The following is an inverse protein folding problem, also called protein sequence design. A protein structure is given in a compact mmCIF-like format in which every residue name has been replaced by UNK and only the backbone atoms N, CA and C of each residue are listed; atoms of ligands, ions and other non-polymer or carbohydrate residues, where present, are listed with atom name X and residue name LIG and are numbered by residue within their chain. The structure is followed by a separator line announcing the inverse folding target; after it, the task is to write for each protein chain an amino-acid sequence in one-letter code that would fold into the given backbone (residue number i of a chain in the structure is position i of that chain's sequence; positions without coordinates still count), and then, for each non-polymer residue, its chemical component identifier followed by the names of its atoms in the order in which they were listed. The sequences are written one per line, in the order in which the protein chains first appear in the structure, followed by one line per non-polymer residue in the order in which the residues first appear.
data_IF_056102320004
#
_entry.id   IF_056102320004
#
_cell.length_a   1.000
_cell.length_b   1.000
_cell.length_c   1.000
_cell.angle_alpha   90.00
_cell.angle_beta   90.00
_cell.angle_gamma   90.00
#
_symmetry.space_group_name_H-M   'P 1'
#
loop_
_entity.id
_entity.type
_entity.pdbx_description
1 polymer ?
#
# COMPACT_ATOMS: atom_id res chain seq x y z
N UNK A 1 -60.42 23.04 33.47
CA UNK A 1 -60.82 23.83 33.25
C UNK A 1 -60.00 25.10 31.98
N UNK A 2 -60.14 23.99 31.04
CA UNK A 2 -60.75 25.29 29.70
C UNK A 2 -60.12 25.34 28.63
N UNK A 3 -59.70 24.99 27.60
CA UNK A 3 -59.21 25.14 26.28
C UNK A 3 -59.84 26.80 25.92
N UNK A 4 -59.44 27.25 24.88
CA UNK A 4 -59.48 26.79 23.38
C UNK A 4 -58.42 27.43 23.05
N UNK A 5 -58.14 26.84 21.72
CA UNK A 5 -58.70 26.90 20.18
C UNK A 5 -57.46 27.94 19.03
N UNK A 6 -56.87 27.64 18.35
CA UNK A 6 -56.27 28.19 16.81
C UNK A 6 -57.85 29.57 16.14
N UNK A 7 -57.10 30.40 15.31
CA UNK A 7 -57.16 29.95 14.42
C UNK A 7 -55.81 30.09 13.33
N UNK A 8 -55.31 29.65 12.00
CA UNK A 8 -54.89 30.19 10.70
C UNK A 8 -55.70 31.22 9.84
N UNK A 9 -55.12 32.06 9.23
CA UNK A 9 -55.37 31.76 7.50
C UNK A 9 -54.07 32.08 6.78
N UNK A 10 -54.31 31.73 5.92
CA UNK A 10 -54.30 31.64 4.25
C UNK A 10 -53.47 33.40 3.84
N UNK A 11 -52.35 33.32 2.90
CA UNK A 11 -52.43 33.87 1.64
C UNK A 11 -51.04 34.16 0.96
N UNK A 12 -50.83 34.02 -0.26
CA UNK A 12 -50.26 34.50 -1.61
C UNK A 12 -48.86 34.13 -2.44
N UNK A 13 -49.43 33.58 -2.83
CA UNK A 13 -48.54 33.39 -4.20
C UNK A 13 -48.45 34.66 -4.89
N UNK A 14 -47.70 35.04 -5.75
CA UNK A 14 -47.34 35.26 -7.44
C UNK A 14 -46.21 34.66 -7.76
N UNK A 15 -46.59 34.12 -8.68
CA UNK A 15 -46.04 33.49 -9.90
C UNK A 15 -45.34 34.67 -10.72
N UNK A 16 -43.81 34.02 -11.21
CA UNK A 16 -43.75 35.09 -12.61
C UNK A 16 -42.79 33.83 -13.52
N UNK A 17 -43.28 34.14 -14.89
CA UNK A 17 -42.88 33.38 -16.14
C UNK A 17 -41.64 34.05 -16.61
N UNK A 18 -40.17 34.02 -16.88
CA UNK A 18 -40.03 34.25 -18.36
C UNK A 18 -39.05 33.46 -18.80
N UNK A 19 -39.89 33.00 -19.90
CA UNK A 19 -39.00 32.30 -20.81
C UNK A 19 -37.54 32.89 -21.05
N UNK A 20 -36.15 32.33 -21.24
CA UNK A 20 -35.50 32.47 -21.95
C UNK A 20 -34.41 30.81 -22.73
N UNK A 21 -34.65 30.76 -23.88
CA UNK A 21 -33.93 29.46 -24.58
C UNK A 21 -32.68 29.84 -25.08
N UNK A 22 -32.18 28.72 -24.23
CA UNK A 22 -30.64 28.54 -24.92
C UNK A 22 -30.21 27.06 -25.19
N UNK A 23 -30.36 26.84 -26.03
CA UNK A 23 -29.45 25.60 -26.57
C UNK A 23 -28.26 24.55 -25.73
N UNK A 24 -28.66 22.92 -25.78
CA UNK A 24 -27.69 22.50 -24.90
C UNK A 24 -26.37 21.93 -26.27
N UNK A 25 -25.76 21.52 -25.52
CA UNK A 25 -24.50 20.39 -25.91
C UNK A 25 -24.65 19.36 -24.79
N UNK A 26 -25.19 18.33 -24.85
CA UNK A 26 -24.75 17.59 -24.12
C UNK A 26 -23.32 16.50 -24.73
N UNK A 27 -22.44 16.49 -24.17
CA UNK A 27 -21.35 15.51 -24.43
C UNK A 27 -21.14 14.46 -24.07
N UNK A 28 -21.64 13.40 -24.80
CA UNK A 28 -21.62 12.09 -24.50
C UNK A 28 -20.47 11.52 -24.57
N UNK A 29 -19.95 11.51 -23.46
CA UNK A 29 -18.36 9.99 -23.23
C UNK A 29 -18.71 8.75 -23.96
N UNK A 30 -17.98 8.49 -25.07
CA UNK A 30 -18.11 7.53 -25.79
C UNK A 30 -16.81 6.33 -25.44
N UNK A 31 -17.12 5.18 -24.83
CA UNK A 31 -15.59 4.34 -24.64
C UNK A 31 -15.13 4.02 -25.97
N UNK A 32 -13.43 3.69 -26.50
CA UNK A 32 -12.89 3.64 -27.51
C UNK A 32 -12.99 2.60 -27.43
N UNK A 33 -13.25 1.41 -28.34
CA UNK A 33 -13.62 0.14 -28.64
C UNK A 33 -13.63 0.16 -30.11
N UNK A 34 -11.81 -0.16 -30.87
CA UNK A 34 -12.11 -0.12 -31.98
C UNK A 34 -12.24 -2.11 -32.67
N UNK A 35 -13.27 -1.90 -33.42
CA UNK A 35 -13.45 -3.30 -34.08
C UNK A 35 -12.62 -4.02 -35.66
N UNK A 36 -12.22 -4.51 -35.75
CA UNK A 36 -11.96 -5.32 -36.49
C UNK A 36 -12.48 -6.41 -37.20
N UNK A 37 -13.13 -5.68 -38.73
CA UNK A 37 -14.55 -6.78 -39.19
C UNK A 37 -13.85 -7.46 -40.09
N UNK A 38 -14.43 -8.63 -40.28
CA UNK A 38 -14.38 -9.69 -40.94
C UNK A 38 -15.28 -10.52 -41.15
N UNK A 39 -15.99 -10.31 -42.49
CA UNK A 39 -17.48 -11.04 -42.78
C UNK A 39 -17.30 -12.80 -43.31
N UNK A 40 -18.00 -13.47 -43.65
CA UNK A 40 -18.58 -13.83 -44.70
C UNK A 40 -19.95 -15.22 -44.38
N UNK A 41 -21.07 -14.97 -44.80
CA UNK A 41 -21.93 -15.92 -45.23
C UNK A 41 -22.26 -17.43 -44.86
N UNK A 42 -23.38 -17.45 -44.20
CA UNK A 42 -24.67 -17.94 -44.92
C UNK A 42 -24.31 -19.74 -45.05
N UNK A 43 -25.25 -20.08 -44.35
CA UNK A 43 -26.29 -21.39 -44.72
C UNK A 43 -27.52 -22.22 -44.28
N UNK A 44 -28.35 -21.71 -44.14
CA UNK A 44 -29.77 -23.05 -43.56
C UNK A 44 -28.86 -24.55 -43.73
N UNK A 45 -29.86 -25.26 -42.33
CA UNK A 45 -29.96 -26.55 -42.25
C UNK A 45 -29.97 -27.54 -41.12
N UNK A 46 -31.54 -27.69 -40.74
CA UNK A 46 -31.88 -28.63 -40.18
C UNK A 46 -30.93 -30.07 -38.94
N UNK A 47 -31.85 -29.62 -38.28
CA UNK A 47 -32.21 -31.08 -37.63
C UNK A 47 -31.80 -32.53 -37.54
N UNK A 48 -31.16 -32.74 -36.23
CA UNK A 48 -30.98 -33.87 -36.00
C UNK A 48 -29.94 -34.80 -34.53
N UNK A 49 -30.88 -34.87 -33.70
CA UNK A 49 -30.14 -35.93 -32.62
C UNK A 49 -29.37 -36.70 -32.99
N UNK A 50 -28.61 -37.03 -32.10
CA UNK A 50 -27.85 -38.51 -31.63
C UNK A 50 -27.00 -38.42 -30.88
N UNK A 51 -27.24 -38.91 -29.94
CA UNK A 51 -26.35 -39.63 -28.72
C UNK A 51 -25.05 -40.08 -29.65
N UNK A 52 -24.12 -39.80 -28.62
CA UNK A 52 -22.91 -40.98 -28.93
C UNK A 52 -21.91 -40.24 -27.53
N UNK A 53 -21.84 -40.86 -26.57
CA UNK A 53 -20.62 -40.85 -25.44
C UNK A 53 -19.28 -41.13 -26.13
N UNK A 54 -18.48 -39.98 -26.07
CA UNK A 54 -17.02 -39.89 -26.52
C UNK A 54 -16.25 -39.41 -25.46
N UNK A 55 -15.32 -40.11 -25.10
CA UNK A 55 -14.32 -40.30 -24.00
C UNK A 55 -13.33 -38.75 -23.82
N UNK A 56 -13.65 -38.13 -23.19
CA UNK A 56 -12.66 -37.37 -22.77
C UNK A 56 -11.15 -37.93 -23.06
N UNK A 57 -10.32 -37.19 -24.02
CA UNK A 57 -9.01 -37.72 -24.16
C UNK A 57 -7.98 -36.34 -23.51
N UNK A 58 -6.98 -36.77 -22.38
CA UNK A 58 -6.43 -36.28 -21.52
C UNK A 58 -5.27 -34.97 -22.74
N UNK A 59 -6.14 -33.69 -21.96
CA UNK A 59 -4.91 -32.46 -22.69
C UNK A 59 -4.24 -33.08 -22.16
N UNK A 60 -2.78 -32.86 -23.22
CA UNK A 60 -1.31 -32.86 -22.93
C UNK A 60 -1.41 -31.20 -22.64
N UNK A 61 -0.25 -31.40 -21.67
CA UNK A 61 -0.09 -30.28 -21.12
C UNK A 61 1.60 -29.87 -22.29
N UNK A 62 0.86 -28.51 -22.85
CA UNK A 62 2.21 -28.20 -23.83
C UNK A 62 3.39 -27.98 -22.58
N UNK A 63 4.18 -28.59 -22.65
CA UNK A 63 5.45 -28.60 -21.91
C UNK A 63 6.23 -27.40 -23.02
N UNK A 64 6.26 -26.19 -21.93
CA UNK A 64 6.85 -25.04 -22.44
C UNK A 64 8.17 -25.29 -22.21
N UNK A 65 8.97 -25.46 -23.55
CA UNK A 65 10.75 -25.92 -23.52
C UNK A 65 11.56 -24.36 -22.26
N UNK A 66 12.21 -24.80 -21.64
CA UNK A 66 12.96 -24.18 -20.81
C UNK A 66 13.32 -22.74 -21.91
N UNK A 67 13.20 -21.57 -21.87
CA UNK A 67 13.11 -20.00 -22.43
C UNK A 67 14.28 -19.70 -21.96
N UNK A 68 15.02 -19.36 -23.19
CA UNK A 68 16.28 -19.04 -23.58
C UNK A 68 16.45 -17.63 -22.14
N UNK A 69 17.43 -17.62 -21.48
CA UNK A 69 17.58 -16.50 -20.66
C UNK A 69 17.41 -14.92 -21.51
N UNK A 70 16.34 -14.47 -20.79
CA UNK A 70 15.77 -13.11 -21.17
C UNK A 70 16.86 -12.13 -20.90
N UNK A 71 17.32 -11.86 -22.75
CA UNK A 71 18.54 -10.87 -22.79
C UNK A 71 17.79 -9.70 -21.96
N UNK A 72 18.90 -9.43 -20.89
CA UNK A 72 18.80 -8.02 -20.04
C UNK A 72 18.48 -7.06 -21.07
N UNK A 73 17.56 -6.24 -20.63
CA UNK A 73 16.69 -5.15 -21.60
C UNK A 73 18.25 -4.07 -21.08
N UNK A 74 17.99 -3.10 -22.68
CA UNK A 74 19.61 -2.52 -22.58
C UNK A 74 19.16 -0.86 -21.39
N UNK A 75 19.99 -0.28 -21.05
CA UNK A 75 20.26 1.03 -20.60
C UNK A 75 19.22 2.15 -20.46
N UNK A 76 19.97 2.35 -22.09
CA UNK A 76 18.13 2.88 -23.00
C UNK A 76 16.87 2.89 -22.96
N UNK A 77 16.56 1.22 -23.08
CA UNK A 77 15.48 0.71 -22.52
C UNK A 77 14.83 1.03 -21.13
N UNK A 78 15.50 1.10 -20.35
CA UNK A 78 15.23 1.07 -19.15
C UNK A 78 15.25 2.70 -18.71
N UNK A 79 15.69 3.66 -18.96
CA UNK A 79 16.04 5.07 -19.49
C UNK A 79 14.37 5.27 -20.36
N UNK A 80 14.24 4.74 -20.67
CA UNK A 80 13.46 4.85 -21.59
C UNK A 80 11.49 4.63 -20.93
N UNK A 81 11.84 3.56 -20.44
CA UNK A 81 10.69 2.84 -19.37
C UNK A 81 10.67 3.98 -18.10
N UNK A 82 11.77 4.63 -17.38
CA UNK A 82 11.97 5.56 -16.61
C UNK A 82 10.78 7.01 -16.84
N UNK A 83 11.41 7.69 -18.39
CA UNK A 83 11.01 8.77 -18.61
C UNK A 83 9.09 8.66 -19.25
N UNK A 84 9.15 7.41 -19.22
CA UNK A 84 7.53 7.46 -19.62
C UNK A 84 7.02 7.37 -18.62
N UNK A 85 7.25 6.41 -17.40
CA UNK A 85 6.71 6.30 -16.05
C UNK A 85 6.98 8.11 -15.34
N UNK A 86 7.83 8.68 -15.41
CA UNK A 86 7.89 9.87 -15.03
C UNK A 86 6.77 10.97 -15.96
N UNK A 87 6.56 10.61 -17.35
CA UNK A 87 5.53 11.40 -17.77
C UNK A 87 4.39 10.71 -17.34
N UNK A 88 4.04 9.66 -17.16
CA UNK A 88 2.69 9.61 -16.50
C UNK A 88 2.20 9.93 -14.86
N UNK A 89 3.69 9.76 -14.26
CA UNK A 89 3.72 10.58 -12.76
C UNK A 89 3.15 12.09 -12.55
N UNK A 90 3.86 12.46 -13.56
CA UNK A 90 3.70 13.92 -14.09
C UNK A 90 2.31 14.68 -14.72
N UNK A 91 1.61 13.59 -15.22
CA UNK A 91 0.23 13.73 -15.87
C UNK A 91 -0.40 13.58 -14.32
N UNK A 92 -0.25 12.64 -13.73
CA UNK A 92 -1.20 12.41 -12.57
C UNK A 92 -1.25 13.54 -11.29
N UNK A 93 0.56 13.66 -11.44
CA UNK A 93 0.65 14.68 -10.49
C UNK A 93 -0.20 16.61 -10.60
N UNK A 94 -0.51 16.21 -11.87
CA UNK A 94 -1.27 17.62 -12.40
C UNK A 94 -2.37 17.48 -12.01
N UNK A 95 -3.24 16.18 -12.29
CA UNK A 95 -4.39 15.58 -12.40
C UNK A 95 -4.51 15.99 -11.08
N UNK A 96 -4.05 15.52 -9.57
CA UNK A 96 -4.07 15.16 -8.18
C UNK A 96 -4.15 17.46 -7.92
N UNK A 97 -3.61 17.61 -8.45
CA UNK A 97 -3.41 19.29 -8.20
C UNK A 97 -4.15 19.74 -8.14
N UNK A 98 -5.47 18.83 -9.56
CA UNK A 98 -6.66 19.99 -9.95
C UNK A 98 -7.34 19.40 -9.04
N UNK A 99 -7.57 17.94 -8.24
CA UNK A 99 -8.55 17.41 -7.49
C UNK A 99 -8.20 18.31 -6.09
N UNK A 100 -7.04 18.31 -5.76
CA UNK A 100 -6.73 19.27 -4.13
C UNK A 100 -7.13 20.50 -3.87
N UNK A 101 -7.20 21.12 -5.50
CA UNK A 101 -7.26 22.82 -5.42
C UNK A 101 -5.92 23.50 -4.65
N UNK A 102 -5.33 24.63 -5.81
CA UNK A 102 -4.29 25.15 -5.42
C UNK A 102 -4.28 26.00 -4.56
N UNK A 103 -4.72 26.04 -2.94
CA UNK A 103 -4.41 27.11 -2.23
C UNK A 103 -3.01 27.32 -1.28
N UNK A 104 -2.53 28.37 -1.20
CA UNK A 104 -1.17 28.65 -0.31
C UNK A 104 -0.82 27.58 0.92
N UNK A 105 -1.86 26.87 1.50
CA UNK A 105 -1.34 25.59 2.18
C UNK A 105 -0.46 24.84 1.95
N UNK A 106 -1.10 24.49 0.11
CA UNK A 106 -0.84 23.00 -0.28
C UNK A 106 0.77 23.31 -1.08
N UNK A 107 1.27 24.86 -1.25
CA UNK A 107 2.08 24.93 -1.41
C UNK A 107 3.39 25.16 -0.35
N UNK A 108 2.79 25.27 0.75
CA UNK A 108 3.38 25.61 2.18
C UNK A 108 3.79 24.31 2.24
N UNK A 109 3.01 22.99 2.18
CA UNK A 109 3.65 22.16 2.21
C UNK A 109 4.42 21.53 1.33
N UNK A 110 4.13 21.78 0.23
CA UNK A 110 5.29 20.92 -0.88
C UNK A 110 6.19 21.55 -1.02
N UNK A 111 6.61 22.78 -0.43
CA UNK A 111 7.65 23.20 -0.49
C UNK A 111 8.66 22.96 0.91
N UNK A 112 7.80 22.40 1.94
CA UNK A 112 8.09 21.64 3.17
C UNK A 112 8.57 20.39 2.86
N UNK A 113 8.16 19.84 2.12
CA UNK A 113 8.24 18.16 1.20
C UNK A 113 9.35 18.43 0.71
N UNK A 114 9.45 19.31 0.03
CA UNK A 114 10.75 19.68 -1.14
C UNK A 114 11.91 19.91 -0.59
N UNK A 115 12.02 20.64 0.54
CA UNK A 115 12.93 20.90 1.87
C UNK A 115 13.62 19.92 2.25
N UNK A 116 12.59 19.07 2.80
CA UNK A 116 12.67 17.48 4.05
C UNK A 116 13.76 16.65 2.87
N UNK A 117 13.08 16.62 1.18
CA UNK A 117 13.47 15.81 0.07
C UNK A 117 15.21 16.23 -0.42
N UNK A 118 15.19 17.40 -0.23
CA UNK A 118 16.34 18.06 -0.44
C UNK A 118 17.59 18.16 0.57
N UNK A 119 17.45 17.49 1.91
CA UNK A 119 18.21 17.66 2.97
C UNK A 119 18.76 15.99 3.71
N UNK A 120 17.57 15.54 2.59
CA UNK A 120 18.03 13.86 2.70
C UNK A 120 18.56 13.72 1.34
N UNK A 121 18.49 14.47 0.38
CA UNK A 121 19.25 14.51 -0.97
C UNK A 121 21.00 13.48 -1.04
N UNK A 122 21.54 13.46 -0.12
CA UNK A 122 22.85 13.11 0.00
C UNK A 122 22.51 11.66 -0.13
N UNK A 123 21.75 11.13 0.96
CA UNK A 123 21.21 9.62 1.15
C UNK A 123 20.74 9.18 -0.07
N UNK A 124 19.92 9.67 -0.70
CA UNK A 124 18.86 9.75 -1.46
C UNK A 124 20.15 9.35 -3.03
N UNK A 125 20.92 9.65 -3.18
CA UNK A 125 22.04 9.78 -4.35
C UNK A 125 22.38 8.95 -4.36
N UNK A 126 23.16 8.19 -3.09
CA UNK A 126 23.84 7.10 -2.84
C UNK A 126 22.56 5.82 -3.02
N UNK A 127 21.71 5.74 -2.37
CA UNK A 127 20.59 4.92 -3.08
C UNK A 127 19.86 4.40 -4.25
N UNK A 128 19.90 5.73 -4.98
CA UNK A 128 19.92 5.82 -6.28
C UNK A 128 20.87 5.52 -7.17
N UNK A 129 22.46 5.90 -6.61
CA UNK A 129 22.99 4.90 -7.67
C UNK A 129 23.49 3.51 -7.54
N UNK A 130 23.00 2.95 -6.01
CA UNK A 130 23.25 1.52 -6.04
C UNK A 130 21.97 1.04 -6.87
N UNK A 131 20.69 1.46 -6.40
CA UNK A 131 19.66 1.21 -7.31
C UNK A 131 19.78 1.37 -9.02
N UNK A 132 20.57 2.15 -9.40
CA UNK A 132 21.07 1.88 -10.85
C UNK A 132 22.01 0.95 -11.55
N UNK A 133 23.15 0.87 -10.74
CA UNK A 133 24.44 0.22 -10.84
C UNK A 133 24.63 -1.14 -10.39
N UNK A 134 24.29 -1.42 -9.19
CA UNK A 134 24.28 -2.73 -8.90
C UNK A 134 23.56 -3.66 -9.41
N UNK A 135 24.66 -4.72 -9.36
CA UNK A 135 24.78 -5.89 -10.21
C UNK A 135 23.67 -6.74 -9.28
N UNK A 136 23.25 -6.47 -8.35
CA UNK A 136 22.55 -6.77 -7.42
C UNK A 136 20.89 -6.58 -7.07
N UNK A 137 20.78 -5.49 -8.07
CA UNK A 137 19.74 -5.06 -8.29
C UNK A 137 19.15 -5.38 -9.65
N UNK A 138 17.96 -6.46 -9.88
CA UNK A 138 17.13 -7.17 -10.99
C UNK A 138 15.89 -6.22 -11.16
N UNK A 139 15.63 -5.10 -11.95
CA UNK A 139 14.53 -4.11 -11.76
C UNK A 139 13.63 -4.67 -12.94
N UNK A 140 12.16 -3.93 -12.68
CA UNK A 140 11.18 -4.37 -13.39
C UNK A 140 10.79 -6.10 -14.25
N UNK A 141 11.15 -6.66 -12.92
CA UNK A 141 10.12 -8.02 -13.63
C UNK A 141 9.10 -7.90 -13.23
N UNK A 142 8.21 -8.62 -14.53
CA UNK A 142 7.15 -8.52 -15.09
C UNK A 142 6.41 -10.30 -13.94
N UNK A 143 5.37 -9.36 -13.24
CA UNK A 143 4.57 -10.48 -13.18
C UNK A 143 3.17 -10.51 -13.12
N UNK A 144 2.94 -9.79 -14.28
CA UNK A 144 1.27 -9.68 -14.40
C UNK A 144 1.01 -8.63 -15.79
N UNK A 145 0.05 -8.51 -15.99
CA UNK A 145 -0.51 -7.91 -17.47
C UNK A 145 -0.32 -6.63 -17.81
N UNK A 146 -0.37 -5.61 -16.28
CA UNK A 146 -0.79 -4.48 -15.93
C UNK A 146 0.77 -3.68 -16.18
N UNK A 147 0.23 -2.34 -16.62
CA UNK A 147 1.99 -1.58 -16.85
C UNK A 147 2.90 -1.52 -15.87
N UNK A 148 1.90 -1.80 -14.10
CA UNK A 148 2.70 -1.76 -12.91
C UNK A 148 3.40 -2.62 -12.85
N UNK A 149 2.39 -4.04 -13.30
CA UNK A 149 2.57 -5.50 -12.35
C UNK A 149 4.45 -5.77 -12.67
N UNK A 150 5.02 -4.82 -12.13
CA UNK A 150 6.46 -5.79 -12.09
C UNK A 150 7.43 -5.17 -10.79
N UNK A 151 8.21 -5.84 -10.44
CA UNK A 151 8.60 -5.62 -9.41
C UNK A 151 10.30 -5.87 -9.21
N UNK A 152 11.19 -5.18 -8.50
CA UNK A 152 12.38 -5.02 -8.25
C UNK A 152 12.73 -6.07 -7.19
N UNK A 153 14.03 -7.02 -7.69
CA UNK A 153 14.74 -7.84 -6.30
C UNK A 153 15.67 -7.65 -6.16
N UNK A 154 16.47 -7.20 -5.20
CA UNK A 154 17.09 -6.93 -4.11
C UNK A 154 17.91 -8.56 -3.99
N UNK A 155 19.56 -8.53 -4.57
CA UNK A 155 19.64 -9.74 -4.30
C UNK A 155 20.72 -9.65 -3.21
N UNK A 156 21.33 -10.45 -2.13
CA UNK A 156 22.36 -10.29 -1.76
C UNK A 156 23.84 -10.80 -2.68
N UNK A 157 24.95 -10.42 -2.32
CA UNK A 157 26.41 -10.73 -2.95
C UNK A 157 26.67 -11.77 -3.18
N UNK A 158 26.60 -12.63 -2.39
CA UNK A 158 26.70 -14.31 -2.34
C UNK A 158 25.02 -15.37 -2.02
N UNK A 159 25.32 -15.92 -3.06
CA UNK A 159 23.64 -16.72 -2.84
C UNK A 159 24.47 -18.42 -2.64
N UNK A 160 25.02 -18.46 -1.14
CA UNK A 160 25.22 -19.65 -1.26
C UNK A 160 24.73 -20.89 -0.53
N UNK A 161 23.10 -21.07 -1.27
CA UNK A 161 22.10 -21.33 -1.07
C UNK A 161 20.67 -20.71 -1.00
N UNK A 162 19.67 -21.40 -0.23
CA UNK A 162 18.25 -20.25 -0.67
C UNK A 162 18.05 -19.59 0.32
N UNK A 163 17.93 -18.20 0.25
CA UNK A 163 17.98 -17.24 0.90
C UNK A 163 16.90 -16.97 1.73
N UNK A 164 16.40 -16.60 2.70
CA UNK A 164 14.73 -15.72 2.79
C UNK A 164 14.53 -14.81 2.18
N UNK A 165 13.54 -14.18 1.56
CA UNK A 165 12.57 -13.47 1.49
C UNK A 165 11.80 -12.72 2.25
N UNK A 166 11.62 -11.22 1.57
CA UNK A 166 10.53 -10.01 1.93
C UNK A 166 10.04 -9.62 0.40
N UNK A 167 8.93 -10.13 0.68
CA UNK A 167 8.00 -9.27 -0.63
C UNK A 167 7.55 -8.54 0.21
N UNK A 168 7.79 -7.13 0.03
CA UNK A 168 7.56 -5.61 -0.01
C UNK A 168 6.35 -4.99 -0.63
N UNK A 169 5.38 -4.52 -0.20
CA UNK A 169 4.48 -3.16 -0.54
C UNK A 169 4.68 -2.41 0.02
N UNK A 170 5.16 -1.12 -1.01
CA UNK A 170 5.85 -0.02 -1.04
C UNK A 170 4.23 1.26 -0.29
N UNK A 171 4.71 1.61 0.54
CA UNK A 171 3.67 2.91 0.82
C UNK A 171 3.51 4.11 -0.37
N UNK A 172 2.66 5.23 -0.04
CA UNK A 172 2.80 6.00 -0.66
C UNK A 172 1.50 6.69 -0.93
N UNK A 173 0.58 6.73 -0.13
CA UNK A 173 -0.76 7.14 0.16
C UNK A 173 -1.29 6.84 -0.98
N UNK A 174 -1.50 5.25 -1.16
CA UNK A 174 -2.21 5.04 -2.50
C UNK A 174 -2.10 5.30 -3.95
N UNK A 175 -1.33 6.60 -3.81
CA UNK A 175 -0.99 7.98 -5.22
C UNK A 175 -0.12 7.80 -5.82
N UNK A 176 1.43 7.50 -4.81
CA UNK A 176 3.13 8.08 -5.10
C UNK A 176 3.45 6.44 -4.96
N UNK A 177 2.85 5.70 -4.02
CA UNK A 177 3.72 4.23 -4.60
C UNK A 177 4.55 3.69 -5.28
N UNK A 178 6.08 3.31 -5.11
CA UNK A 178 6.65 2.91 -6.27
C UNK A 178 7.81 1.72 -5.72
N UNK A 179 7.74 1.04 -6.42
CA UNK A 179 8.91 -0.22 -6.19
C UNK A 179 10.06 0.53 -5.83
N UNK A 180 10.98 1.82 -6.26
CA UNK A 180 12.24 1.54 -6.12
C UNK A 180 11.98 2.24 -4.60
N UNK A 181 11.00 2.79 -4.10
CA UNK A 181 11.09 3.12 -2.85
C UNK A 181 11.39 2.62 -1.62
N UNK A 182 11.36 0.97 -1.85
CA UNK A 182 11.92 -0.14 -1.28
C UNK A 182 13.72 -0.32 -1.59
N UNK A 183 14.64 0.56 -2.23
CA UNK A 183 15.65 0.25 -2.56
C UNK A 183 16.71 0.41 -1.19
N UNK A 184 16.00 1.29 -0.30
CA UNK A 184 16.99 1.45 1.18
C UNK A 184 16.85 0.07 2.34
N UNK A 185 16.08 -0.06 2.02
CA UNK A 185 15.18 -1.44 2.51
C UNK A 185 16.00 -2.42 2.33
N UNK A 186 15.75 -2.56 0.55
CA UNK A 186 16.30 -3.69 -0.32
C UNK A 186 17.96 -3.99 -0.25
N UNK A 187 18.53 -2.70 -0.03
CA UNK A 187 20.01 -2.65 0.22
C UNK A 187 20.69 -3.43 1.44
N UNK A 188 19.84 -2.70 2.41
CA UNK A 188 20.24 -2.84 4.01
C UNK A 188 19.73 -4.51 4.12
N UNK A 189 19.08 -5.40 4.02
CA UNK A 189 18.26 -6.72 4.03
C UNK A 189 19.15 -7.73 3.17
N UNK A 190 19.71 -7.18 1.77
CA UNK A 190 20.85 -7.70 1.15
C UNK A 190 21.76 -8.26 1.84
N UNK A 191 22.80 -6.86 2.25
CA UNK A 191 23.40 -7.07 3.01
C UNK A 191 23.70 -8.03 4.45
N UNK A 192 22.66 -8.17 4.65
CA UNK A 192 21.79 -9.53 5.84
C UNK A 192 21.74 -10.52 5.30
N UNK A 193 21.70 -11.03 3.77
CA UNK A 193 21.55 -12.25 3.17
C UNK A 193 20.09 -12.13 3.27
N UNK A 194 19.50 -11.41 3.02
CA UNK A 194 18.09 -11.70 2.77
C UNK A 194 17.66 -11.17 1.33
N UNK A 195 16.74 -12.02 0.95
CA UNK A 195 16.51 -11.43 -0.70
C UNK A 195 15.35 -10.13 -0.18
N UNK A 196 14.94 -9.08 -1.09
CA UNK A 196 13.65 -7.86 -1.10
C UNK A 196 13.07 -8.35 -2.35
N UNK A 197 12.40 -8.30 -2.41
CA UNK A 197 10.88 -8.19 -3.49
C UNK A 197 10.21 -7.27 -3.67
N UNK A 198 10.39 -5.86 -4.35
CA UNK A 198 9.74 -4.72 -3.89
C UNK A 198 8.84 -4.53 -4.94
N UNK A 199 7.66 -4.96 -4.72
CA UNK A 199 6.27 -5.24 -5.80
C UNK A 199 5.31 -3.53 -5.80
N UNK A 200 5.88 -3.71 -7.14
CA UNK A 200 4.76 -2.23 -7.76
C UNK A 200 3.03 -2.24 -8.19
N UNK A 201 2.64 -1.64 -7.75
CA UNK A 201 1.09 -1.65 -8.22
C UNK A 201 0.74 -0.35 -8.33
N UNK A 202 -0.81 -0.47 -9.23
CA UNK A 202 -1.65 0.43 -9.65
C UNK A 202 -1.93 1.50 -8.99
N UNK A 203 -1.48 3.08 -8.84
CA UNK A 203 -1.72 3.80 -7.55
C UNK A 203 -3.08 4.67 -8.19
N UNK A 204 -3.93 5.02 -7.19
CA UNK A 204 -4.85 6.17 -8.15
C UNK A 204 -4.45 7.41 -8.95
N UNK A 205 -4.81 7.79 -9.68
CA UNK A 205 -5.66 7.21 -10.37
C UNK A 205 -6.14 6.20 -11.64
N UNK A 206 -4.99 5.52 -11.59
CA UNK A 206 -4.55 4.78 -12.44
C UNK A 206 -5.62 3.40 -12.09
N UNK A 207 -6.41 3.21 -10.53
CA UNK A 207 -6.20 2.35 -9.94
C UNK A 207 -7.06 2.25 -8.61
N UNK A 208 -8.19 1.65 -8.30
CA UNK A 208 -8.88 1.78 -6.63
C UNK A 208 -8.07 1.22 -6.09
N UNK A 209 -8.34 1.15 -4.57
CA UNK A 209 -7.86 -0.06 -3.87
C UNK A 209 -8.32 -1.36 -3.72
N UNK A 210 -9.07 -1.72 -5.06
CA UNK A 210 -9.68 -3.38 -5.12
C UNK A 210 -8.63 -3.96 -6.01
N UNK A 211 -7.88 -2.76 -7.02
CA UNK A 211 -6.89 -3.37 -8.22
C UNK A 211 -5.66 -3.31 -7.47
N UNK A 212 -5.34 -2.33 -6.32
CA UNK A 212 -4.04 -2.27 -5.62
C UNK A 212 -4.25 -4.02 -4.64
N UNK A 213 -4.88 -4.30 -4.27
CA UNK A 213 -4.93 -5.58 -3.66
C UNK A 213 -4.64 -6.59 -4.74
N UNK A 214 -5.61 -6.69 -5.87
CA UNK A 214 -5.27 -7.79 -6.87
C UNK A 214 -3.78 -7.29 -7.48
N UNK A 215 -3.39 -6.24 -7.88
CA UNK A 215 -1.79 -6.30 -8.04
C UNK A 215 -0.99 -6.78 -7.17
N UNK A 216 -1.03 -6.59 -5.76
CA UNK A 216 -0.19 -7.19 -4.57
C UNK A 216 -0.46 -8.74 -4.77
N UNK A 217 -1.81 -9.44 -4.71
CA UNK A 217 -1.66 -11.05 -4.95
C UNK A 217 -1.18 -11.43 -5.45
N UNK A 218 -1.20 -11.03 -7.37
CA UNK A 218 -0.56 -11.42 -8.28
C UNK A 218 1.30 -11.11 -7.86
N UNK A 219 1.43 -10.15 -7.45
CA UNK A 219 2.75 -10.32 -7.02
C UNK A 219 3.45 -10.95 -5.95
N UNK A 220 2.79 -11.39 -4.92
CA UNK A 220 2.59 -12.09 -3.74
C UNK A 220 2.99 -13.78 -4.53
N UNK A 221 2.05 -14.11 -5.40
CA UNK A 221 1.86 -15.19 -6.28
C UNK A 221 3.22 -15.29 -6.87
N UNK A 222 3.48 -14.57 -7.59
CA UNK A 222 4.68 -14.66 -8.59
C UNK A 222 5.70 -14.92 -7.80
N UNK A 223 6.23 -14.25 -6.75
CA UNK A 223 7.54 -14.61 -5.26
C UNK A 223 6.79 -15.59 -5.16
N UNK A 224 5.98 -16.58 -4.41
CA UNK A 224 5.47 -17.61 -3.85
C UNK A 224 6.16 -18.67 -5.17
N UNK A 225 5.63 -18.65 -6.56
CA UNK A 225 5.78 -19.58 -7.26
C UNK A 225 7.10 -19.50 -8.12
N UNK A 226 8.01 -18.36 -8.30
CA UNK A 226 9.24 -18.32 -8.87
C UNK A 226 10.50 -18.04 -8.37
N UNK A 227 10.13 -17.59 -6.91
CA UNK A 227 11.66 -17.22 -6.09
C UNK A 227 12.76 -17.86 -5.99
N UNK A 228 12.65 -18.94 -6.26
CA UNK A 228 13.52 -20.06 -6.40
C UNK A 228 14.35 -20.04 -7.40
N UNK A 229 13.94 -19.43 -8.68
CA UNK A 229 14.88 -19.25 -9.73
C UNK A 229 15.61 -17.97 -9.04
N UNK A 230 15.47 -17.26 -8.44
CA UNK A 230 16.42 -15.83 -8.04
C UNK A 230 17.20 -15.97 -6.87
N UNK A 231 17.07 -17.75 -6.46
CA UNK A 231 17.83 -17.92 -4.99
C UNK A 231 17.12 -17.83 -3.51
N UNK A 232 15.63 -17.72 -3.64
CA UNK A 232 15.11 -17.44 -2.37
C UNK A 232 14.86 -19.04 -1.97
N UNK A 233 14.47 -18.79 -1.06
CA UNK A 233 13.70 -19.98 -0.39
C UNK A 233 12.18 -19.77 -0.33
N UNK A 234 11.66 -20.81 -1.08
CA UNK A 234 10.01 -20.91 -1.20
C UNK A 234 9.36 -20.97 0.10
N UNK A 235 10.12 -21.43 1.40
CA UNK A 235 9.61 -21.93 2.38
C UNK A 235 9.79 -20.82 3.74
N UNK A 236 10.75 -19.60 3.48
CA UNK A 236 11.01 -18.48 4.34
C UNK A 236 10.47 -17.33 3.05
N UNK A 237 9.36 -17.31 3.11
CA UNK A 237 8.70 -15.76 2.56
C UNK A 237 8.36 -15.41 3.91
N UNK A 238 8.35 -13.98 3.74
CA UNK A 238 8.06 -12.94 4.47
C UNK A 238 6.95 -11.98 3.71
N UNK A 239 6.24 -11.36 4.18
CA UNK A 239 5.06 -10.66 3.55
C UNK A 239 5.36 -8.81 4.87
N UNK A 240 5.77 -7.37 4.30
CA UNK A 240 5.85 -6.71 5.14
C UNK A 240 5.71 -5.49 3.83
N UNK A 241 4.65 -4.80 4.55
CA UNK A 241 4.32 -3.61 3.86
C UNK A 241 4.36 -1.98 5.05
N UNK A 242 4.14 -1.32 4.09
CA UNK A 242 4.67 0.37 4.87
C UNK A 242 4.08 1.55 4.44
N UNK A 243 2.99 1.67 5.52
CA UNK A 243 2.03 3.14 5.30
C UNK A 243 0.92 2.52 4.54
N UNK A 244 0.13 3.04 3.75
CA UNK A 244 -0.40 2.22 2.61
C UNK A 244 0.09 1.01 2.33
N UNK A 245 1.07 0.76 1.77
CA UNK A 245 1.54 -0.81 1.61
C UNK A 245 1.25 -1.55 2.79
N UNK A 246 1.16 -1.32 4.19
CA UNK A 246 0.77 -2.27 4.89
C UNK A 246 -0.79 -2.64 4.93
N UNK A 247 -1.00 -0.92 4.67
CA UNK A 247 -3.13 -1.47 4.64
C UNK A 247 -3.22 -2.35 3.29
N UNK A 248 -2.56 -2.47 2.15
CA UNK A 248 -2.94 -3.14 0.63
C UNK A 248 -2.43 -4.56 0.81
N UNK A 249 -1.36 -4.75 2.05
CA UNK A 249 -0.64 -6.16 2.16
C UNK A 249 -1.63 -7.18 3.21
N UNK A 250 -2.28 -5.99 4.50
CA UNK A 250 -3.27 -6.61 5.35
C UNK A 250 -4.49 -6.95 4.53
N UNK A 251 -4.91 -6.57 3.46
CA UNK A 251 -6.13 -6.38 2.59
C UNK A 251 -5.81 -7.61 1.73
N UNK A 252 -4.63 -7.62 1.49
CA UNK A 252 -4.16 -8.85 0.80
C UNK A 252 -3.91 -9.96 1.27
N UNK A 253 -3.14 -10.05 2.30
CA UNK A 253 -3.41 -11.46 3.27
C UNK A 253 -4.62 -11.71 3.69
N UNK A 254 -5.90 -10.70 3.93
CA UNK A 254 -7.29 -11.49 4.63
C UNK A 254 -7.64 -12.22 3.64
N UNK A 255 -8.12 -11.63 2.10
CA UNK A 255 -8.30 -11.94 1.26
C UNK A 255 -8.50 -13.63 0.47
N UNK A 256 -6.74 -13.25 0.97
CA UNK A 256 -6.77 -14.96 0.58
C UNK A 256 -6.69 -15.67 1.65
N UNK A 257 -6.93 -15.46 3.43
CA UNK A 257 -6.83 -16.33 4.23
C UNK A 257 -8.65 -16.53 4.04
N UNK A 258 -9.71 -15.52 3.52
CA UNK A 258 -10.81 -15.85 3.00
C UNK A 258 -11.10 -17.16 2.73
N UNK A 259 -10.65 -16.26 0.76
CA UNK A 259 -10.80 -17.41 -0.03
C UNK A 259 -10.08 -18.68 0.28
N UNK A 260 -9.19 -19.14 1.20
CA UNK A 260 -8.80 -20.57 1.41
C UNK A 260 -9.64 -21.13 2.06
N UNK A 261 -10.28 -20.18 3.09
CA UNK A 261 -11.20 -20.71 4.66
C UNK A 261 -12.37 -20.97 3.43
N UNK A 262 -12.43 -20.84 2.84
CA UNK A 262 -14.31 -20.97 1.41
C UNK A 262 -14.12 -22.27 0.38
N UNK A 263 -12.37 -22.36 0.60
CA UNK A 263 -11.97 -22.90 -0.68
C UNK A 263 -12.05 -22.96 -1.76
N UNK A 264 -11.85 -21.61 -2.06
CA UNK A 264 -11.39 -21.49 -3.49
C UNK A 264 -10.34 -21.45 -4.06
N UNK A 265 -10.46 -21.27 -5.50
CA UNK A 265 -8.95 -21.85 -6.36
C UNK A 265 -8.38 -20.69 -5.99
N UNK A 266 -6.74 -20.86 -5.57
CA UNK A 266 -5.85 -20.07 -5.23
C UNK A 266 -4.86 -20.08 -6.43
N UNK A 267 -4.27 -19.11 -6.43
CA UNK A 267 -2.76 -18.89 -6.75
C UNK A 267 -1.48 -19.06 -5.96
N UNK A 268 -1.37 -18.76 -4.74
CA UNK A 268 -0.67 -19.02 -3.71
C UNK A 268 -1.34 -19.61 -2.28
N UNK A 269 -0.84 -19.32 -1.55
CA UNK A 269 -1.25 -19.84 -0.08
C UNK A 269 -0.81 -19.09 1.02
N UNK A 270 -1.77 -18.82 2.14
CA UNK A 270 -1.31 -17.87 3.27
C UNK A 270 -0.39 -18.75 4.13
N UNK A 271 -0.50 -20.10 3.95
CA UNK A 271 0.37 -20.81 4.73
C UNK A 271 2.28 -20.91 3.72
N UNK A 272 2.10 -20.06 2.97
CA UNK A 272 3.91 -19.91 2.23
C UNK A 272 4.44 -18.94 2.74
N UNK A 273 3.29 -17.95 3.74
CA UNK A 273 3.93 -17.04 4.55
C UNK A 273 4.48 -16.96 5.54
N UNK A 274 5.84 -16.70 6.23
CA UNK A 274 6.16 -17.32 7.88
C UNK A 274 5.37 -16.23 8.44
N UNK A 275 5.41 -14.95 8.00
CA UNK A 275 4.72 -13.49 8.95
C UNK A 275 4.82 -12.37 8.19
N UNK A 276 3.75 -12.13 8.65
CA UNK A 276 3.29 -10.91 7.80
C UNK A 276 3.93 -9.28 8.87
N UNK A 277 4.56 -8.60 8.21
CA UNK A 277 5.42 -7.11 9.38
C UNK A 277 4.63 -6.20 8.62
N UNK A 278 3.85 -5.85 9.39
CA UNK A 278 3.10 -4.26 9.37
C UNK A 278 3.40 -2.96 9.67
N UNK A 279 4.23 -2.05 8.84
CA UNK A 279 4.83 -0.84 9.60
C UNK A 279 4.77 0.65 9.01
N UNK A 280 4.20 1.10 10.33
CA UNK A 280 3.56 2.57 10.15
C UNK A 280 2.23 2.63 9.58
N UNK A 281 1.17 1.61 9.58
CA UNK A 281 0.43 1.33 8.45
C UNK A 281 -0.48 2.56 8.20
N UNK A 282 -0.31 3.75 7.28
CA UNK A 282 -0.65 5.22 7.61
C UNK A 282 -0.32 5.87 6.50
N UNK A 283 -1.04 7.08 6.76
CA UNK A 283 -0.51 8.16 5.13
C UNK A 283 -0.16 9.17 5.54
N UNK A 284 0.78 9.83 4.86
CA UNK A 284 0.68 11.40 4.71
C UNK A 284 -0.15 12.76 4.76
N UNK A 285 -0.52 13.13 5.85
CA UNK A 285 -0.62 14.11 5.30
C UNK A 285 -0.45 15.42 6.69
N UNK A 286 0.57 16.48 6.34
CA UNK A 286 1.03 17.41 6.96
C UNK A 286 0.02 17.97 8.46
N UNK A 287 -0.03 18.10 9.39
CA UNK A 287 -0.53 19.07 9.89
C UNK A 287 0.22 20.75 10.60
N UNK A 288 -0.62 21.27 10.22
CA UNK A 288 -0.64 23.24 10.33
C UNK A 288 -0.96 23.00 11.89
N UNK A 289 0.29 22.84 13.02
CA UNK A 289 -0.40 23.86 14.30
C UNK A 289 -0.51 25.30 13.72
N UNK A 290 -1.95 25.78 13.82
CA UNK A 290 -1.76 27.15 13.82
C UNK A 290 -1.20 27.94 15.44
N UNK A 291 -0.90 28.41 15.33
CA UNK A 291 0.17 28.82 16.66
C UNK A 291 -0.25 30.19 17.13
N UNK A 292 -1.14 30.84 15.90
CA UNK A 292 -1.73 31.95 15.93
C UNK A 292 -2.99 32.20 16.86
N UNK A 293 -2.86 31.67 18.35
CA UNK A 293 -4.04 31.95 19.04
C UNK A 293 -3.45 32.28 20.84
N UNK A 294 -2.47 33.24 20.85
CA UNK A 294 -2.31 33.58 22.78
C UNK A 294 -3.67 34.14 23.01
N UNK A 295 -5.10 33.23 23.16
CA UNK A 295 -6.13 33.49 24.09
C UNK A 295 -6.57 32.82 25.07
N UNK A 296 -5.78 33.22 26.17
CA UNK A 296 -6.00 32.25 27.04
C UNK A 296 -7.31 32.51 27.81
N UNK A 297 -8.16 31.67 27.19
CA UNK A 297 -9.51 31.35 27.92
C UNK A 297 -9.68 29.93 28.83
N UNK A 298 -9.26 30.61 30.19
CA UNK A 298 -9.27 29.43 30.80
C UNK A 298 -10.93 28.77 31.28
N UNK A 299 -11.14 27.77 29.92
CA UNK A 299 -12.27 26.94 30.35
C UNK A 299 -12.21 25.85 30.99
N UNK A 300 -12.21 25.14 32.47
CA UNK A 300 -12.53 24.37 32.66
C UNK A 300 -13.80 23.48 32.15
N UNK A 301 -13.47 22.64 31.03
CA UNK A 301 -14.53 21.91 30.92
C UNK A 301 -13.99 20.22 31.19
N UNK A 302 -14.51 19.98 32.05
CA UNK A 302 -14.35 18.13 32.55
C UNK A 302 -14.95 17.34 31.71
N UNK A 303 -14.36 17.47 30.24
CA UNK A 303 -14.31 16.46 29.60
C UNK A 303 -13.82 14.47 29.95
N UNK A 304 -14.93 14.39 30.31
CA UNK A 304 -14.49 13.03 30.67
C UNK A 304 -13.97 12.33 30.05
N UNK A 305 -12.72 11.52 30.53
CA UNK A 305 -11.84 10.75 29.10
C UNK A 305 -12.90 9.66 28.62
N UNK A 306 -13.74 9.42 28.44
CA UNK A 306 -14.24 8.63 27.88
C UNK A 306 -14.99 9.11 26.35
N UNK A 307 -14.81 10.05 26.00
CA UNK A 307 -15.16 10.65 24.73
C UNK A 307 -13.91 11.21 23.77
N UNK A 308 -12.99 11.32 24.29
CA UNK A 308 -11.57 10.99 23.45
C UNK A 308 -10.74 9.93 23.27
N UNK A 309 -11.50 8.97 23.61
CA UNK A 309 -11.18 7.46 23.56
C UNK A 309 -11.87 7.42 22.13
N UNK A 310 -13.17 8.10 21.70
CA UNK A 310 -13.94 7.81 20.64
C UNK A 310 -13.00 8.02 19.23
N UNK A 311 -12.17 8.87 19.51
CA UNK A 311 -11.46 10.08 18.19
C UNK A 311 -10.70 8.24 17.94
N UNK A 312 -9.81 7.75 18.01
CA UNK A 312 -8.93 7.25 17.79
C UNK A 312 -8.61 5.78 17.23
N UNK A 313 -9.78 5.17 16.23
CA UNK A 313 -9.57 4.18 15.80
C UNK A 313 -9.30 4.40 14.44
N UNK A 314 -8.14 3.88 13.68
CA UNK A 314 -7.51 4.00 12.80
C UNK A 314 -7.05 3.13 11.82
N UNK A 315 -6.57 3.44 10.53
CA UNK A 315 -6.11 2.36 9.46
C UNK A 315 -6.52 1.32 9.48
N UNK A 316 -6.30 0.56 9.83
CA UNK A 316 -7.06 -0.97 9.63
C UNK A 316 -8.74 -1.26 9.45
N UNK A 317 -8.72 0.44 10.25
CA UNK A 317 -10.30 0.29 10.00
C UNK A 317 -10.72 1.80 9.20
N UNK A 318 -11.15 1.46 7.85
CA UNK A 318 -11.59 2.84 6.98
C UNK A 318 -12.16 3.74 7.37
N UNK A 319 -13.82 2.94 8.07
CA UNK A 319 -14.48 3.92 8.40
C UNK A 319 -14.66 5.01 9.14
N UNK A 320 -13.18 5.19 9.96
CA UNK A 320 -13.19 6.31 11.28
C UNK A 320 -12.01 7.15 10.43
N UNK A 321 -11.61 6.78 9.80
CA UNK A 321 -10.29 7.37 8.24
C UNK A 321 -11.39 8.22 7.81
N UNK A 322 -11.82 8.59 7.38
CA UNK A 322 -12.68 9.08 6.39
C UNK A 322 -12.81 11.00 6.79
N UNK A 323 -12.74 11.02 8.33
CA UNK A 323 -13.04 12.45 8.69
C UNK A 323 -11.70 12.77 8.98
N UNK A 324 -11.31 11.77 9.71
CA UNK A 324 -9.48 12.33 10.41
C UNK A 324 -8.70 12.75 8.81
N UNK A 325 -8.52 12.16 7.31
CA UNK A 325 -8.56 12.29 6.72
C UNK A 325 -9.02 13.57 5.96
N UNK A 326 -10.56 14.06 6.06
CA UNK A 326 -10.75 14.93 5.18
C UNK A 326 -10.09 16.72 6.67
N UNK A 327 -10.00 16.25 7.88
CA UNK A 327 -9.58 17.23 8.79
C UNK A 327 -8.21 17.85 8.71
N UNK A 328 -7.29 16.51 7.88
CA UNK A 328 -6.26 16.86 7.54
C UNK A 328 -6.13 17.37 6.07
N UNK A 329 -6.74 17.55 5.47
CA UNK A 329 -6.50 17.89 3.92
C UNK A 329 -6.73 17.20 2.76
N UNK A 330 -6.90 15.70 3.15
CA UNK A 330 -7.52 14.66 2.10
C UNK A 330 -8.44 14.59 1.79
N UNK A 331 -9.39 15.42 0.89
CA UNK A 331 -11.03 15.63 0.70
C UNK A 331 -11.44 14.39 0.31
N UNK A 332 -12.66 14.27 1.66
CA UNK A 332 -13.23 13.16 1.39
C UNK A 332 -13.58 12.41 0.34
N UNK A 333 -13.96 13.48 -0.55
CA UNK A 333 -14.42 12.06 -1.95
C UNK A 333 -12.93 12.05 -2.56
N UNK A 334 -11.67 12.61 -2.44
CA UNK A 334 -10.75 11.76 -3.10
C UNK A 334 -10.42 10.70 -2.38
N UNK A 335 -10.38 10.56 -1.12
CA UNK A 335 -10.15 9.17 -0.51
C UNK A 335 -11.12 8.26 -0.53
N UNK A 336 -12.59 8.71 -1.02
CA UNK A 336 -13.45 7.81 -1.07
C UNK A 336 -13.50 7.22 -2.57
N UNK A 337 -12.95 8.17 -3.78
CA UNK A 337 -12.40 7.59 -5.09
C UNK A 337 -11.32 6.26 -4.77
N UNK A 338 -10.72 7.14 -4.04
CA UNK A 338 -9.62 5.84 -4.09
C UNK A 338 -10.04 4.50 -3.30
N UNK A 339 -11.03 4.63 -2.65
CA UNK A 339 -11.43 3.29 -1.35
C UNK A 339 -13.20 3.09 -2.54
N UNK A 340 -13.47 3.21 -3.61
CA UNK A 340 -14.16 2.79 -4.24
C UNK A 340 -15.77 2.85 -4.14
N UNK A 341 -15.45 4.11 -2.69
CA UNK A 341 -17.12 4.46 -1.99
C UNK A 341 -17.20 4.37 -1.00
N UNK A 342 -18.63 4.57 -0.29
CA UNK A 342 -18.36 4.64 1.29
C UNK A 342 -19.18 3.24 1.55
N UNK A 343 -19.37 3.06 0.53
CA UNK A 343 -20.14 0.71 0.67
C UNK A 343 -19.10 -0.11 0.92
N UNK A 344 -18.07 0.62 0.21
CA UNK A 344 -16.75 -0.62 0.47
C UNK A 344 -15.73 -0.41 1.79
N UNK A 345 -15.82 1.00 2.43
CA UNK A 345 -14.67 0.51 3.29
C UNK A 345 -14.95 -0.57 4.34
N UNK A 346 -15.70 -0.96 4.45
CA UNK A 346 -15.66 -2.09 5.68
C UNK A 346 -14.70 -3.21 5.31
N UNK A 347 -15.13 -3.41 3.46
CA UNK A 347 -14.22 -4.42 2.85
C UNK A 347 -12.86 -4.09 2.95
N UNK A 348 -12.53 -2.76 2.89
CA UNK A 348 -10.91 -2.55 3.17
C UNK A 348 -10.35 -2.32 4.10
N UNK A 349 -11.82 -2.15 5.29
CA UNK A 349 -11.08 -2.44 6.59
C UNK A 349 -10.68 -3.67 7.30
N UNK A 350 -9.15 -4.32 6.98
CA UNK A 350 -8.73 -5.33 7.62
C UNK A 350 -9.15 -5.70 9.31
N UNK A 351 -9.71 -4.49 10.03
CA UNK A 351 -9.80 -4.63 11.35
C UNK A 351 -11.34 -4.87 11.42
N UNK A 352 -12.25 -4.41 10.72
CA UNK A 352 -13.73 -4.66 10.44
C UNK A 352 -13.76 -5.72 9.81
N UNK A 353 -13.18 -6.11 8.94
CA UNK A 353 -13.60 -7.50 8.18
C UNK A 353 -13.65 -8.26 8.70
N UNK A 354 -12.74 -8.90 9.36
CA UNK A 354 -11.87 -10.34 10.24
C UNK A 354 -13.10 -9.82 11.29
N UNK A 355 -13.49 -9.32 11.72
CA UNK A 355 -14.29 -9.48 12.69
C UNK A 355 -15.75 -10.16 12.05
N UNK A 356 -15.79 -9.91 10.99
CA UNK A 356 -17.20 -10.65 10.46
C UNK A 356 -17.24 -12.18 10.67
N UNK A 357 -18.56 -12.91 11.31
CA UNK A 357 -18.47 -14.15 11.51
C UNK A 357 -18.26 -14.96 10.58
N UNK A 358 -18.50 -14.56 8.88
CA UNK A 358 -18.12 -15.59 7.98
C UNK A 358 -16.74 -15.43 7.76
N UNK A 359 -15.68 -14.73 8.52
CA UNK A 359 -14.42 -14.76 8.17
C UNK A 359 -13.35 -15.07 9.06
N UNK A 360 -14.68 -15.67 10.27
CA UNK A 360 -13.87 -16.22 11.13
C UNK A 360 -12.70 -17.76 11.41
N UNK A 361 -12.89 -18.54 10.45
CA UNK A 361 -12.26 -19.42 9.80
C UNK A 361 -10.97 -18.82 9.30
N UNK A 362 -10.73 -17.98 8.64
CA UNK A 362 -10.25 -17.05 8.22
C UNK A 362 -8.70 -16.65 8.91
N UNK A 363 -9.29 -16.32 10.25
CA UNK A 363 -7.91 -15.53 11.64
C UNK A 363 -6.84 -16.67 11.39
N UNK A 364 -7.74 -18.00 11.38
CA UNK A 364 -6.85 -19.46 12.31
C UNK A 364 -5.77 -19.18 11.11
N UNK A 365 -5.87 -19.10 9.65
CA UNK A 365 -4.70 -19.29 8.31
C UNK A 365 -3.89 -18.54 8.85
N UNK A 366 -4.21 -16.92 9.37
CA UNK A 366 -3.08 -16.12 9.11
C UNK A 366 -1.66 -16.08 9.59
N UNK A 367 -0.61 -16.04 9.21
CA UNK A 367 0.50 -16.06 9.23
C UNK A 367 0.79 -15.04 10.90
N UNK A 368 1.73 -15.42 11.77
CA UNK A 368 1.93 -14.51 12.72
C UNK A 368 2.58 -12.71 12.17
N UNK A 369 1.70 -11.99 12.79
CA UNK A 369 1.24 -11.01 12.64
C UNK A 369 2.18 -9.82 13.53
N UNK A 370 3.17 -8.93 12.99
CA UNK A 370 4.13 -8.37 13.34
C UNK A 370 3.82 -6.95 13.33
N UNK A 371 3.32 -5.92 14.00
CA UNK A 371 3.34 -4.37 13.22
C UNK A 371 4.43 -3.60 14.46
N UNK A 372 4.69 -2.76 13.70
CA UNK A 372 6.06 -1.58 14.19
C UNK A 372 5.46 -0.21 13.60
N UNK A 373 4.77 0.37 15.17
CA UNK A 373 4.63 1.44 15.02
C UNK A 373 5.64 2.87 16.29
N UNK A 374 5.90 4.28 15.24
CA UNK A 374 6.59 5.13 16.07
C UNK A 374 5.03 5.73 16.74
N UNK A 375 5.37 5.93 18.17
CA UNK A 375 4.28 6.69 19.24
C UNK A 375 4.02 8.07 18.90
N UNK A 376 5.01 8.39 18.15
CA UNK A 376 5.01 10.19 17.78
C UNK A 376 4.47 10.34 16.48
N UNK A 377 3.93 9.28 15.91
CA UNK A 377 3.38 9.14 14.39
C UNK A 377 2.24 9.69 14.39
N UNK A 378 2.36 10.96 14.31
CA UNK A 378 0.97 12.01 13.59
C UNK A 378 0.31 12.00 12.96
N UNK A 379 0.39 11.28 11.39
CA UNK A 379 0.36 10.82 10.31
C UNK A 379 -0.96 9.46 10.67
N UNK A 380 -0.51 8.84 11.35
CA UNK A 380 -1.67 7.82 12.12
C UNK A 380 -1.17 7.66 13.14
N UNK A 381 -2.10 7.46 14.19
CA UNK A 381 -1.64 7.26 15.30
C UNK A 381 -1.34 6.09 15.45
N UNK A 382 -0.85 5.37 16.68
CA UNK A 382 -0.06 4.15 16.89
C UNK A 382 -1.36 3.09 17.43
N UNK A 383 -2.43 4.03 17.89
CA UNK A 383 -3.70 3.60 18.40
C UNK A 383 -4.14 2.65 17.55
N UNK A 384 -4.11 2.52 16.03
CA UNK A 384 -5.08 2.41 14.93
C UNK A 384 -4.76 0.39 14.76
N UNK A 385 -2.60 0.78 15.18
CA UNK A 385 -2.40 -0.74 14.87
C UNK A 385 -2.62 -1.52 16.54
N UNK A 386 -2.42 -0.74 17.75
CA UNK A 386 -3.21 -1.63 18.70
C UNK A 386 -4.51 -2.40 18.61
N UNK A 387 -5.11 -1.47 18.28
CA UNK A 387 -6.58 -2.03 17.94
C UNK A 387 -6.64 -3.12 17.38
N UNK A 388 -5.96 -2.89 15.74
CA UNK A 388 -6.02 -4.20 15.33
C UNK A 388 -6.01 -5.60 16.19
N UNK A 389 -4.51 -5.53 16.16
CA UNK A 389 -3.71 -6.59 16.90
C UNK A 389 -4.80 -7.19 18.47
N UNK A 390 -4.96 -6.41 19.44
CA UNK A 390 -6.32 -6.60 20.53
C UNK A 390 -7.41 -7.24 19.51
N UNK A 391 -7.91 -7.19 18.53
CA UNK A 391 -8.89 -7.91 17.65
C UNK A 391 -8.57 -8.80 16.88
N UNK A 392 -7.15 -9.15 16.06
CA UNK A 392 -6.60 -10.46 16.19
C UNK A 392 -6.17 -10.92 17.17
N UNK A 393 -6.07 -10.90 18.11
CA UNK A 393 -5.81 -11.64 19.15
C UNK A 393 -6.96 -12.18 20.02
N UNK A 394 -8.22 -10.84 20.08
CA UNK A 394 -9.46 -11.70 20.24
C UNK A 394 -10.32 -12.74 19.35
N UNK A 395 -9.73 -12.92 18.39
CA UNK A 395 -9.98 -13.92 17.58
C UNK A 395 -8.60 -15.43 17.05
N UNK A 396 -7.88 -14.89 17.83
CA UNK A 396 -6.94 -16.23 18.30
C UNK A 396 -5.60 -16.33 17.36
N UNK A 397 -5.90 -15.25 16.12
CA UNK A 397 -4.57 -14.91 15.46
C UNK A 397 -3.31 -14.44 16.34
N UNK A 398 -1.98 -15.42 16.11
CA UNK A 398 -1.04 -14.76 16.39
C UNK A 398 -0.79 -13.31 15.68
N UNK A 399 -0.90 -12.31 16.91
CA UNK A 399 -0.43 -11.00 16.99
C UNK A 399 0.15 -10.26 17.40
N UNK A 400 1.31 -9.40 17.48
CA UNK A 400 2.79 -8.78 18.08
C UNK A 400 2.23 -7.00 17.80
N UNK A 401 2.22 -6.46 18.77
CA UNK A 401 2.54 -4.78 18.49
C UNK A 401 3.97 -4.45 19.18
N UNK A 402 5.05 -3.79 18.54
CA UNK A 402 5.96 -3.28 19.19
C UNK A 402 6.39 -1.36 18.56
N UNK A 403 5.96 -0.75 19.65
CA UNK A 403 6.17 0.72 19.59
C UNK A 403 7.67 1.21 19.97
N UNK A 404 7.75 2.09 19.44
CA UNK A 404 9.08 2.48 19.11
C UNK A 404 9.03 4.29 19.50
N UNK A 405 9.19 4.64 20.96
CA UNK A 405 8.47 5.72 21.55
C UNK A 405 9.20 6.66 20.80
N UNK A 406 8.73 7.75 20.51
CA UNK A 406 8.80 9.26 20.27
C UNK A 406 9.09 9.02 18.49
N UNK A 407 9.23 7.97 17.66
CA UNK A 407 9.41 7.74 16.27
C UNK A 407 8.14 8.70 15.41
N UNK A 408 8.31 9.27 14.17
CA UNK A 408 7.38 9.74 13.54
C UNK A 408 7.22 8.68 12.47
N UNK A 409 6.40 9.35 11.32
CA UNK A 409 5.48 8.30 10.37
C UNK A 409 7.00 7.86 9.41
N UNK A 410 7.96 8.55 9.54
CA UNK A 410 8.76 8.56 8.38
C UNK A 410 10.17 7.84 9.22
N UNK A 411 10.66 8.27 10.38
CA UNK A 411 11.77 8.16 11.05
C UNK A 411 12.44 6.38 11.05
N UNK A 412 11.36 5.05 10.87
CA UNK A 412 11.43 4.11 11.07
C UNK A 412 12.08 3.41 10.07
N UNK A 413 11.47 4.32 8.88
CA UNK A 413 11.45 3.54 7.53
C UNK A 413 12.41 4.05 6.67
N UNK A 414 12.77 5.78 6.68
CA UNK A 414 13.75 6.80 6.08
C UNK A 414 14.85 7.30 7.12
N UNK A 415 14.92 8.03 7.77
CA UNK A 415 15.58 8.60 8.74
C UNK A 415 16.65 8.02 9.37
N UNK A 416 16.18 6.77 10.31
CA UNK A 416 17.28 6.07 10.87
C UNK A 416 17.94 4.90 9.59
N UNK A 417 17.03 4.18 8.96
CA UNK A 417 18.18 3.64 7.89
C UNK A 417 18.88 4.46 7.54
N UNK A 418 18.88 6.33 6.98
CA UNK A 418 19.83 6.74 6.34
C UNK A 418 21.10 7.36 7.41
N UNK A 419 20.53 7.50 8.72
CA UNK A 419 21.48 7.77 9.71
C UNK A 419 22.16 6.43 10.17
N UNK A 420 22.04 5.34 9.72
CA UNK A 420 22.94 4.16 9.94
C UNK A 420 23.14 3.94 11.67
N UNK A 421 24.43 3.07 11.82
CA UNK A 421 24.09 2.69 13.10
C UNK A 421 23.58 1.47 13.58
N UNK A 422 23.16 1.74 14.88
CA UNK A 422 22.10 0.51 15.59
C UNK A 422 20.69 1.23 14.85
N UNK A 423 19.75 0.30 14.27
CA UNK A 423 18.34 0.46 14.05
C UNK A 423 17.18 -0.46 14.45
N UNK A 424 16.76 -0.13 15.47
CA UNK A 424 16.05 -1.34 16.52
C UNK A 424 15.06 -2.07 15.41
N UNK A 425 14.19 -1.17 14.62
CA UNK A 425 13.36 -1.75 13.56
C UNK A 425 14.05 -2.96 12.68
N UNK A 426 14.93 -2.59 12.07
CA UNK A 426 15.64 -3.38 11.19
C UNK A 426 16.62 -4.35 12.10
N UNK A 427 17.23 -4.48 13.37
CA UNK A 427 17.57 -5.93 14.14
C UNK A 427 16.24 -7.24 14.63
N UNK A 428 15.14 -5.95 14.58
CA UNK A 428 14.04 -6.94 15.10
C UNK A 428 13.73 -7.73 13.52
N UNK A 429 13.66 -7.08 12.42
CA UNK A 429 13.13 -8.03 11.92
C UNK A 429 14.44 -9.00 11.01
N UNK A 430 15.61 -8.70 11.34
CA UNK A 430 16.69 -9.57 11.09
C UNK A 430 16.13 -10.84 11.51
N UNK A 431 16.32 -10.69 13.07
CA UNK A 431 15.87 -11.40 14.24
C UNK A 431 15.07 -12.29 13.98
N UNK A 432 13.63 -12.02 13.58
CA UNK A 432 12.73 -12.82 12.94
C UNK A 432 12.95 -13.49 12.13
N UNK A 433 13.22 -13.32 10.58
CA UNK A 433 13.52 -13.54 9.39
C UNK A 433 14.99 -14.90 9.90
N UNK A 434 15.73 -14.55 10.69
CA UNK A 434 16.57 -15.58 10.85
C UNK A 434 16.77 -16.28 11.73
N UNK A 435 15.32 -16.00 12.80
CA UNK A 435 15.45 -16.91 13.99
C UNK A 435 15.10 -18.58 14.18
N UNK A 436 15.42 -18.89 12.69
CA UNK A 436 15.42 -20.47 12.73
C UNK A 436 16.62 -20.79 11.83
N UNK A 437 17.78 -19.91 11.71
CA UNK A 437 19.03 -19.85 11.32
C UNK A 437 19.97 -19.48 11.89
N UNK A 438 20.82 -20.34 12.31
CA UNK A 438 21.42 -20.48 13.46
C UNK A 438 23.28 -19.70 12.96
N UNK A 439 23.68 -19.73 11.54
CA UNK A 439 24.85 -19.36 11.09
C UNK A 439 24.55 -17.84 10.51
N UNK A 440 22.87 -18.00 10.24
CA UNK A 440 22.56 -16.41 9.70
C UNK A 440 22.57 -15.82 11.22
N UNK A 441 22.37 -16.22 12.70
CA UNK A 441 22.14 -15.07 13.61
C UNK A 441 23.75 -15.30 14.11
N UNK A 442 24.51 -15.87 13.79
CA UNK A 442 26.28 -16.01 14.43
C UNK A 442 26.55 -14.69 13.51
N UNK A 443 26.54 -14.62 12.03
CA UNK A 443 26.92 -13.34 11.08
C UNK A 443 26.52 -12.21 11.80
N UNK A 444 24.92 -11.98 11.88
CA UNK A 444 24.22 -11.01 12.50
C UNK A 444 24.72 -10.15 13.63
N UNK A 445 25.18 -11.16 14.45
CA UNK A 445 25.61 -11.16 16.02
C UNK A 445 27.76 -9.85 15.44
N UNK A 446 27.69 -10.31 14.88
CA UNK A 446 29.35 -9.84 14.45
C UNK A 446 29.23 -8.69 13.63
N UNK A 447 28.07 -8.47 12.98
CA UNK A 447 28.01 -7.31 11.26
C UNK A 447 28.36 -6.21 12.09
N UNK A 448 29.13 -5.28 11.11
CA UNK A 448 29.51 -3.91 11.92
C UNK A 448 27.78 -3.11 11.10
N UNK A 449 28.12 -2.02 12.05
CA UNK A 449 26.90 -0.93 12.22
C UNK A 449 26.93 -0.62 10.81
N UNK A 450 25.63 0.06 10.76
CA UNK A 450 24.88 0.07 9.32
C UNK A 450 26.05 1.40 9.00
N UNK A 451 26.37 1.52 7.54
CA UNK A 451 27.21 3.11 7.45
C UNK A 451 25.67 4.09 7.26
N UNK A 452 26.04 5.17 7.46
CA UNK A 452 25.46 6.76 7.61
C UNK A 452 25.75 6.96 6.37
N UNK A 453 24.54 7.10 5.75
CA UNK A 453 24.25 7.93 4.26
C UNK A 453 24.04 9.00 4.63
N UNK A 454 23.57 9.98 5.25
CA UNK A 454 23.29 11.25 5.92
C UNK A 454 23.95 12.21 6.95
N UNK A 455 24.16 13.27 6.73
CA UNK A 455 25.02 13.49 8.17
C UNK A 455 24.31 14.07 8.75
N UNK A 456 23.92 13.80 10.07
CA UNK A 456 23.24 13.99 11.29
C UNK A 456 22.65 15.37 11.68
N UNK A 457 23.44 16.55 11.10
CA UNK A 457 22.55 17.79 10.85
C UNK A 457 21.96 18.13 9.88
N UNK A 458 21.94 17.48 9.18
CA UNK A 458 20.84 17.12 7.91
C UNK A 458 19.48 16.39 7.95
N UNK A 459 20.04 15.91 9.25
CA UNK A 459 18.98 14.59 9.47
C UNK A 459 18.19 15.58 10.73
N UNK A 460 18.42 16.05 11.33
CA UNK A 460 18.22 16.74 12.34
C UNK A 460 16.83 18.36 12.04
N UNK A 461 17.66 19.21 11.07
CA UNK A 461 17.51 19.77 10.31
C UNK A 461 16.05 19.05 9.03
N UNK A 462 15.97 18.26 8.89
CA UNK A 462 14.82 17.30 7.96
C UNK A 462 13.82 16.90 9.08
N UNK A 463 13.88 16.50 10.33
CA UNK A 463 13.29 16.48 11.50
C UNK A 463 11.97 17.57 11.44
N UNK A 464 12.78 18.32 11.58
CA UNK A 464 12.34 19.94 11.92
C UNK A 464 11.21 20.33 10.95
N UNK A 465 11.67 20.39 9.75
CA UNK A 465 10.46 20.50 8.62
C UNK A 465 9.70 19.34 7.65
N UNK A 466 10.10 18.48 8.50
CA UNK A 466 9.28 17.33 7.89
C UNK A 466 7.84 17.48 8.08
N UNK A 467 7.07 17.20 7.54
CA UNK A 467 5.76 16.92 6.67
C UNK A 467 4.88 15.94 7.35
N UNK A 468 6.00 15.20 8.21
CA UNK A 468 4.89 13.88 8.26
C UNK A 468 4.83 13.59 9.99
#
# INVERSE_FOLDING_TARGET
MASPSAPSPDRHRPSFETEDKMTGEEAEARPLVSGGSGGYDGDDGACGRKDSSSKLKPRRRAVTKPGQPRRQKSFSQDIGHAAAETYLLTGFTITLLRYLGVGYRWLSRLAALGLYAALLMPGFLQVAYYYFFSKQVKRSIVYGDQPRNRLDLYLPANIDGPKPVVAFVTGGAWIIGYKAWGSLLGQQLAERGIIVACIDYRNFPQGTIGDMVTDASHGISFICNNIAEYGGDPNRIYLMGQSAGAHIAACTLLEQAIREARGDSITWSVSQLKAYFGLSGGILVATYQDDSESFKIHIEIDLSYNEFVKVSQFMYNLLNLVDHFNNRGLYRSLFLSIMEGEESLEQFSPEVRIQNPSCRDAACLLPPIILFHGTGDYSIPSTSSKTFVDVLRSLGARAELILFEGKTHTDLFLQDPLRGGKDDLFEHLVAVIHADDQDALAKDAVAPPRRRLVPEVLLQLAGRVSPF
#
